data_IF_240179836410
#
_entry.id   IF_240179836410
#
_cell.length_a   1.000
_cell.length_b   1.000
_cell.length_c   1.000
_cell.angle_alpha   90.00
_cell.angle_beta   90.00
_cell.angle_gamma   90.00
#
_symmetry.space_group_name_H-M   'P 1'
#
loop_
_entity.id
_entity.type
_entity.pdbx_description
1 polymer ?
#
# COMPACT_ATOMS: atom_id res chain seq x y z
N UNK A 1 2.18 -22.35 1.51
CA UNK A 1 1.73 -20.94 0.83
C UNK A 1 1.20 -20.47 -0.18
N UNK A 2 -0.04 -20.71 -0.32
CA UNK A 2 -1.06 -20.65 -2.13
C UNK A 2 -0.19 -19.40 -2.33
N UNK A 3 0.39 -18.85 -3.53
CA UNK A 3 0.47 -18.25 -4.34
C UNK A 3 -0.67 -17.65 -5.27
N UNK A 4 -1.49 -16.44 -4.59
CA UNK A 4 -2.54 -16.08 -5.27
C UNK A 4 -2.11 -15.37 -6.48
N UNK A 5 -2.71 -15.26 -7.70
CA UNK A 5 -2.47 -14.97 -9.15
C UNK A 5 -3.63 -14.34 -9.36
N UNK A 6 -3.16 -13.13 -10.06
CA UNK A 6 -4.74 -12.30 -10.56
C UNK A 6 -4.96 -12.76 -11.88
N UNK A 7 -6.06 -12.49 -12.29
CA UNK A 7 -6.75 -13.10 -13.41
C UNK A 7 -5.76 -12.33 -15.08
N UNK A 8 -4.76 -12.18 -14.77
CA UNK A 8 -3.37 -11.70 -15.69
C UNK A 8 -2.36 -12.33 -15.72
N UNK A 9 -2.17 -13.52 -14.32
CA UNK A 9 -1.12 -14.06 -14.40
C UNK A 9 -0.44 -13.21 -13.09
N UNK A 10 -0.74 -12.46 -13.07
CA UNK A 10 0.27 -11.90 -11.65
C UNK A 10 0.54 -12.20 -10.73
N UNK A 11 1.60 -12.07 -9.90
CA UNK A 11 1.63 -12.66 -8.29
C UNK A 11 1.36 -11.46 -7.78
N UNK A 12 0.08 -11.82 -6.68
CA UNK A 12 -0.84 -11.21 -5.37
C UNK A 12 0.40 -10.93 -4.71
N UNK A 13 0.91 -10.20 -3.54
CA UNK A 13 1.05 -10.23 -2.28
C UNK A 13 0.33 -10.52 -1.18
N UNK A 14 0.84 -10.72 0.24
CA UNK A 14 -0.24 -10.93 0.91
C UNK A 14 -0.97 -9.67 1.33
N UNK A 15 -2.78 -10.02 1.65
CA UNK A 15 -3.25 -8.26 1.66
C UNK A 15 -3.61 -7.79 0.60
N UNK A 16 -2.90 -8.39 -0.61
CA UNK A 16 -3.22 -7.75 -2.30
C UNK A 16 -4.26 -8.51 -2.42
N UNK A 17 -5.45 -7.83 -2.83
CA UNK A 17 -6.87 -8.74 -3.65
C UNK A 17 -6.72 -7.75 -5.21
N UNK A 18 -7.36 -8.56 -6.04
CA UNK A 18 -7.85 -7.86 -7.09
C UNK A 18 -9.75 -7.88 -7.40
N UNK A 19 -10.55 -6.63 -7.29
CA UNK A 19 -11.17 -6.65 -7.99
C UNK A 19 -11.99 -6.85 -9.06
N UNK A 20 -12.11 -8.12 -9.67
CA UNK A 20 -12.58 -8.34 -10.69
C UNK A 20 -13.68 -7.48 -11.52
N UNK A 21 -14.74 -7.51 -10.53
CA UNK A 21 -15.96 -6.77 -10.95
C UNK A 21 -15.92 -5.00 -11.12
N UNK A 22 -14.51 -4.67 -10.70
CA UNK A 22 -14.20 -3.31 -10.90
C UNK A 22 -13.12 -2.86 -11.29
N UNK A 23 -12.57 -4.16 -11.58
CA UNK A 23 -10.91 -4.04 -12.63
C UNK A 23 -9.99 -3.42 -11.72
N UNK A 24 -10.03 -3.47 -10.44
CA UNK A 24 -9.22 -2.13 -9.27
C UNK A 24 -9.07 -3.24 -8.22
N UNK A 25 -7.55 -3.17 -7.86
CA UNK A 25 -6.58 -3.77 -7.19
C UNK A 25 -7.14 -3.09 -5.28
N UNK A 26 -7.15 -3.76 -5.02
CA UNK A 26 -7.36 -3.20 -3.58
C UNK A 26 -6.15 -3.58 -2.25
N UNK A 27 -6.09 -2.98 -1.33
CA UNK A 27 -4.71 -3.99 -0.24
C UNK A 27 -5.22 -3.59 1.01
N UNK A 28 -5.53 -4.97 2.11
CA UNK A 28 -6.24 -4.85 3.30
C UNK A 28 -5.19 -4.52 4.23
N UNK A 29 -4.80 -3.63 4.96
CA UNK A 29 -3.66 -4.16 5.76
C UNK A 29 -4.24 -3.56 7.42
N UNK A 30 -3.63 -4.36 8.46
CA UNK A 30 -3.86 -3.81 9.90
C UNK A 30 -3.07 -2.56 10.50
N UNK A 31 -3.63 -1.25 10.41
CA UNK A 31 -2.76 -0.70 10.96
C UNK A 31 -2.44 -0.30 12.53
N UNK A 32 -1.01 0.51 12.80
CA UNK A 32 -0.64 0.41 14.15
C UNK A 32 -1.76 0.56 15.25
N UNK A 33 -3.26 1.27 14.78
CA UNK A 33 -4.05 1.65 15.50
C UNK A 33 -5.08 0.41 15.42
N UNK A 34 -4.40 -1.02 15.43
CA UNK A 34 -5.46 -2.22 15.45
C UNK A 34 -6.71 -1.92 14.48
N UNK A 35 -6.51 -0.95 13.86
CA UNK A 35 -7.87 -0.72 12.65
C UNK A 35 -7.44 -1.18 11.25
N UNK A 36 -8.64 -1.79 10.29
CA UNK A 36 -8.38 -2.47 9.37
C UNK A 36 -8.48 -1.40 8.09
N UNK A 37 -7.71 -1.14 7.63
CA UNK A 37 -7.93 0.06 6.74
C UNK A 37 -7.58 -0.59 5.51
N UNK A 38 -7.89 -0.11 4.12
CA UNK A 38 -8.87 -0.80 2.90
C UNK A 38 -8.25 0.49 1.80
N UNK A 39 -7.16 0.10 1.07
CA UNK A 39 -6.66 1.06 -0.32
C UNK A 39 -6.94 0.86 -1.34
N UNK A 40 -7.38 1.18 -2.34
CA UNK A 40 -7.77 0.75 -3.84
C UNK A 40 -6.67 1.32 -4.49
N UNK A 41 -6.27 0.69 -5.65
CA UNK A 41 -5.68 1.64 -7.23
C UNK A 41 -5.98 0.71 -8.30
N UNK A 42 -5.72 1.53 -9.30
CA UNK A 42 -6.22 1.17 -10.80
C UNK A 42 -4.93 -0.22 -11.26
N UNK A 43 -3.65 0.50 -10.46
CA UNK A 43 -2.61 -0.44 -11.01
C UNK A 43 -1.60 -1.29 -10.02
N UNK A 44 -1.42 -2.45 -10.40
CA UNK A 44 -0.51 -3.14 -9.16
C UNK A 44 0.89 -2.96 -8.69
N UNK A 45 1.86 -2.28 -10.09
CA UNK A 45 3.20 -1.62 -10.54
C UNK A 45 3.06 -0.98 -11.27
N UNK A 46 4.11 0.25 -10.75
CA UNK A 46 4.42 1.32 -11.82
C UNK A 46 4.35 1.22 -13.60
N UNK A 47 5.13 -0.03 -13.51
CA UNK A 47 5.08 -0.45 -14.93
C UNK A 47 3.91 -0.79 -15.56
N UNK A 48 2.58 -1.03 -15.20
CA UNK A 48 1.52 -1.15 -15.67
C UNK A 48 1.07 0.47 -16.41
N UNK A 49 0.84 -0.31 -17.53
CA UNK A 49 -0.32 1.12 -18.28
C UNK A 49 -1.72 1.89 -17.72
N UNK A 50 -1.60 2.92 -17.05
CA UNK A 50 -2.75 3.35 -16.53
C UNK A 50 -4.11 3.12 -17.97
N UNK A 51 -5.12 2.87 -17.70
CA UNK A 51 -6.01 3.17 -18.81
C UNK A 51 -6.05 4.53 -19.15
N UNK A 52 -6.49 4.74 -20.39
CA UNK A 52 -6.45 6.08 -21.34
C UNK A 52 -7.58 6.53 -20.67
N UNK A 53 -7.23 7.72 -19.93
CA UNK A 53 -8.65 8.77 -19.53
C UNK A 53 -8.70 8.82 -18.39
N UNK A 54 -7.57 7.75 -17.46
CA UNK A 54 -7.70 7.50 -15.60
C UNK A 54 -6.42 8.45 -15.46
N UNK A 55 -6.56 9.42 -14.55
CA UNK A 55 -5.92 10.31 -13.73
C UNK A 55 -5.11 9.62 -12.72
N UNK A 56 -4.47 8.02 -12.73
CA UNK A 56 -3.99 7.79 -11.85
C UNK A 56 -2.51 8.62 -11.91
N UNK A 57 -1.75 9.65 -10.91
CA UNK A 57 -1.06 10.07 -10.77
C UNK A 57 0.53 9.00 -11.00
N UNK A 58 1.53 9.55 -11.48
CA UNK A 58 2.94 8.32 -11.62
C UNK A 58 3.27 8.50 -10.27
N UNK A 59 2.92 7.73 -9.29
CA UNK A 59 3.39 6.97 -8.17
C UNK A 59 2.05 6.61 -7.12
N UNK A 60 1.14 6.55 -7.71
CA UNK A 60 -0.24 6.23 -6.76
C UNK A 60 -0.59 4.58 -6.88
N UNK A 61 0.27 3.78 -7.27
CA UNK A 61 0.57 2.12 -7.46
C UNK A 61 0.59 1.58 -6.46
N UNK A 62 -0.57 0.54 -6.56
CA UNK A 62 -0.70 -0.44 -5.28
C UNK A 62 0.70 -0.78 -4.15
N UNK A 63 1.32 -0.95 -4.77
CA UNK A 63 2.86 -1.69 -4.12
C UNK A 63 3.46 -0.19 -3.57
N UNK A 64 3.45 0.89 -4.06
CA UNK A 64 4.47 2.44 -3.99
C UNK A 64 3.12 2.91 -2.58
N UNK A 65 1.49 2.79 -2.51
CA UNK A 65 1.09 3.23 -1.46
C UNK A 65 1.52 2.00 -0.48
N UNK A 66 1.32 0.32 -0.44
CA UNK A 66 1.64 -0.41 0.23
C UNK A 66 3.17 0.09 1.00
N UNK A 67 4.08 0.20 0.43
CA UNK A 67 5.47 0.81 0.83
C UNK A 67 5.56 2.13 1.59
N UNK A 68 4.92 3.06 1.23
CA UNK A 68 4.57 3.97 2.32
C UNK A 68 3.90 3.55 3.77
N UNK A 69 2.57 3.10 3.45
CA UNK A 69 2.04 2.57 4.61
C UNK A 69 2.88 1.48 5.78
N UNK A 70 3.92 0.12 4.83
CA UNK A 70 4.54 0.04 6.04
C UNK A 70 5.77 0.57 6.56
N UNK A 71 6.42 1.67 5.56
CA UNK A 71 7.43 2.99 6.27
C UNK A 71 6.38 3.82 7.53
N UNK A 72 5.53 3.78 6.90
CA UNK A 72 4.72 4.85 8.19
C UNK A 72 3.78 3.98 9.22
N UNK A 73 3.98 2.54 9.16
CA UNK A 73 3.42 1.25 10.29
C UNK A 73 5.18 1.13 11.06
N UNK A 74 5.96 1.17 10.44
CA UNK A 74 7.03 0.93 10.76
C UNK A 74 7.63 2.45 11.81
N UNK A 75 7.66 3.47 11.51
CA UNK A 75 7.71 5.09 12.04
C UNK A 75 7.18 5.46 13.16
N UNK A 76 5.66 5.13 12.95
CA UNK A 76 5.03 5.26 13.67
C UNK A 76 4.98 4.15 15.13
N UNK A 77 5.64 3.31 15.00
CA UNK A 77 5.53 2.07 15.71
C UNK A 77 7.03 2.77 16.61
N UNK A 78 8.54 2.95 15.70
CA UNK A 78 9.58 3.12 16.10
C UNK A 78 9.54 4.51 16.94
N UNK A 79 8.59 5.62 16.38
CA UNK A 79 7.81 6.81 17.20
C UNK A 79 7.36 7.12 18.38
N UNK A 80 6.84 5.68 19.24
CA UNK A 80 6.46 5.31 20.51
C UNK A 80 7.69 4.61 21.49
N UNK A 81 8.85 4.47 20.58
CA UNK A 81 9.93 3.61 21.18
C UNK A 81 10.80 4.91 21.45
N UNK A 82 11.24 6.08 21.64
CA UNK A 82 12.47 6.69 22.00
C UNK A 82 12.80 7.68 20.62
N UNK A 83 12.52 8.94 21.60
CA UNK A 83 13.11 9.95 21.73
C UNK A 83 14.14 10.27 20.07
N UNK A 84 13.32 11.45 19.17
CA UNK A 84 14.59 12.45 18.75
C UNK A 84 14.20 13.48 19.55
N UNK A 85 15.23 13.36 20.35
CA UNK A 85 16.23 14.83 21.10
C UNK A 85 14.96 15.98 21.14
N UNK A 86 14.66 15.94 22.52
CA UNK A 86 14.95 17.74 23.72
C UNK A 86 16.32 18.20 22.98
N UNK A 87 16.81 18.55 22.22
CA UNK A 87 17.90 19.87 22.17
C UNK A 87 16.58 20.79 22.98
N UNK A 88 16.81 21.60 23.72
CA UNK A 88 16.90 22.44 24.57
C UNK A 88 18.31 23.13 24.26
N UNK A 89 18.04 24.37 23.31
CA UNK A 89 18.69 25.48 23.69
C UNK A 89 18.06 26.75 23.44
N UNK A 90 18.23 27.43 24.53
CA UNK A 90 17.57 28.84 25.06
C UNK A 90 16.38 29.42 24.03
#
# INVERSE_FOLDING_TARGET
MAERLDSKGRKLRTGEYFDETTGRYKYRYKDVNNKWQTVYSWTLTHNDKVPLGKNQKRGDSLREKEALIQKDLVEEIDSSGGNMSVLSLM
#
